data_IF_937823248249
#
_entry.id   IF_937823248249
#
_cell.length_a   1.000
_cell.length_b   1.000
_cell.length_c   1.000
_cell.angle_alpha   90.00
_cell.angle_beta   90.00
_cell.angle_gamma   90.00
#
_symmetry.space_group_name_H-M   'P 1'
#
loop_
_entity.id
_entity.type
_entity.pdbx_description
1 polymer ?
#
# COMPACT_ATOMS: atom_id res chain seq x y z
N UNK A 1 4.17 -10.69 4.79
CA UNK A 1 3.48 -9.53 5.22
C UNK A 1 4.66 -8.15 5.80
N UNK A 2 4.35 -7.54 5.07
CA UNK A 2 5.25 -6.03 5.81
C UNK A 2 4.48 -4.96 6.74
N UNK A 3 5.14 -4.69 7.38
CA UNK A 3 4.46 -3.51 7.92
C UNK A 3 5.92 -2.12 7.79
N UNK A 4 5.10 -0.98 7.68
CA UNK A 4 5.67 0.56 7.98
C UNK A 4 5.27 1.46 8.36
N UNK A 5 5.90 2.30 9.39
CA UNK A 5 5.10 3.34 10.11
C UNK A 5 5.57 4.45 8.74
N UNK A 6 4.91 5.73 8.71
CA UNK A 6 4.84 6.53 7.55
C UNK A 6 4.72 7.70 8.03
N UNK A 7 5.73 9.02 7.94
CA UNK A 7 5.79 9.61 8.92
C UNK A 7 5.18 11.15 8.01
N UNK A 8 3.80 10.68 7.69
CA UNK A 8 3.06 11.77 6.61
C UNK A 8 1.56 11.36 7.34
N UNK A 9 0.54 12.11 6.85
CA UNK A 9 -0.82 11.69 7.21
C UNK A 9 -1.39 10.64 5.83
N UNK A 10 -2.40 10.00 6.31
CA UNK A 10 -2.91 9.58 5.52
C UNK A 10 -3.00 9.76 3.63
N UNK A 11 -3.30 11.03 3.45
CA UNK A 11 -4.06 11.55 2.24
C UNK A 11 -1.99 11.75 1.21
N UNK A 12 -1.10 12.40 2.06
CA UNK A 12 0.13 12.71 1.40
C UNK A 12 0.36 10.95 1.50
N UNK A 13 0.49 10.10 2.06
CA UNK A 13 0.54 8.71 2.01
C UNK A 13 0.33 7.99 0.59
N UNK A 14 -1.15 8.54 0.61
CA UNK A 14 -2.04 7.54 -0.66
C UNK A 14 -1.59 8.43 -1.35
N UNK A 15 -1.06 9.25 -1.82
CA UNK A 15 -0.63 10.47 -3.15
C UNK A 15 0.62 10.11 -3.27
N UNK A 16 1.49 9.77 -2.79
CA UNK A 16 3.00 9.60 -2.89
C UNK A 16 3.10 8.20 -3.19
N UNK A 17 2.36 6.61 -2.66
CA UNK A 17 2.20 5.58 -2.88
C UNK A 17 1.73 6.04 -4.26
N UNK A 18 0.33 6.45 -4.94
CA UNK A 18 -0.20 6.50 -6.15
C UNK A 18 1.09 6.62 -6.87
N UNK A 19 1.71 7.76 -7.05
CA UNK A 19 2.88 8.37 -7.51
C UNK A 19 4.00 7.12 -7.97
N UNK A 20 4.41 6.26 -6.67
CA UNK A 20 5.28 5.63 -6.80
C UNK A 20 4.75 4.27 -7.04
N UNK A 21 3.64 3.54 -7.48
CA UNK A 21 3.19 2.59 -8.12
C UNK A 21 3.04 2.57 -9.68
N UNK A 22 2.66 3.64 -9.78
CA UNK A 22 2.74 4.01 -11.41
C UNK A 22 3.43 3.89 -11.80
N UNK A 23 5.09 4.62 -11.54
CA UNK A 23 6.09 4.50 -11.94
C UNK A 23 6.49 2.92 -12.37
N UNK A 24 6.35 2.52 -11.52
CA UNK A 24 6.93 1.15 -11.13
C UNK A 24 5.85 -0.03 -12.06
N UNK A 25 4.64 0.52 -12.71
CA UNK A 25 3.75 -0.19 -12.94
C UNK A 25 3.06 -1.19 -12.62
N UNK A 26 2.39 -0.44 -11.40
CA UNK A 26 1.28 -1.07 -10.65
C UNK A 26 0.75 -0.20 -10.67
N UNK A 27 -0.68 -0.65 -11.09
CA UNK A 27 -1.76 -0.21 -11.16
C UNK A 27 -2.87 -0.31 -9.68
N UNK A 28 -3.47 1.11 -9.33
CA UNK A 28 -4.18 0.61 -8.47
C UNK A 28 -5.73 0.24 -9.00
N UNK A 29 -6.43 -0.23 -8.73
CA UNK A 29 -7.48 -1.15 -9.43
C UNK A 29 -8.80 -0.47 -8.60
N UNK A 30 -8.84 -0.30 -7.07
CA UNK A 30 -9.70 0.27 -6.64
C UNK A 30 -9.02 0.48 -5.04
N UNK A 31 -9.96 1.47 -4.69
CA UNK A 31 -9.35 1.91 -2.93
C UNK A 31 -11.09 1.80 -2.43
N UNK A 32 -10.81 1.42 -1.46
CA UNK A 32 -11.82 0.80 -0.46
C UNK A 32 -11.46 2.11 0.81
N UNK A 33 -12.51 2.95 1.23
CA UNK A 33 -12.36 3.77 2.88
C UNK A 33 -13.26 3.12 3.46
N UNK A 34 -12.87 2.56 4.79
CA UNK A 34 -13.37 2.41 6.24
C UNK A 34 -12.95 3.16 7.15
N UNK A 35 -13.74 3.50 8.03
CA UNK A 35 -13.93 4.00 9.52
C UNK A 35 -14.03 3.03 10.14
N UNK A 36 -13.04 2.62 11.40
CA UNK A 36 -12.65 2.19 12.46
C UNK A 36 -13.17 3.27 13.80
N UNK A 37 -14.53 3.29 14.41
CA UNK A 37 -14.69 3.92 15.91
C UNK A 37 -14.11 5.11 14.78
N UNK A 38 -13.73 5.94 16.18
CA UNK A 38 -13.73 7.36 16.34
C UNK A 38 -12.49 7.88 15.69
N UNK A 39 -11.65 7.60 15.55
CA UNK A 39 -10.12 7.89 15.12
C UNK A 39 -9.11 7.31 13.99
N UNK A 40 -9.66 5.87 13.55
CA UNK A 40 -8.65 5.34 12.15
C UNK A 40 -9.50 5.11 10.92
N UNK A 41 -9.39 6.43 10.15
CA UNK A 41 -9.34 6.01 8.85
C UNK A 41 -8.08 5.32 8.22
N UNK A 42 -8.90 4.08 7.90
CA UNK A 42 -8.22 3.02 6.41
C UNK A 42 -8.99 3.06 5.52
N UNK A 43 -7.69 2.95 4.44
CA UNK A 43 -7.71 2.97 2.87
C UNK A 43 -7.10 1.31 2.71
N UNK A 44 -7.94 1.22 2.53
CA UNK A 44 -7.03 -0.76 1.94
C UNK A 44 -7.48 0.02 0.21
N UNK A 45 -6.12 -0.31 -0.25
CA UNK A 45 -5.56 -0.62 -2.12
C UNK A 45 -5.52 -1.66 -2.40
N UNK A 46 -6.60 -2.30 -3.49
CA UNK A 46 -6.38 -3.09 -4.54
C UNK A 46 -5.21 -2.95 -5.61
N UNK A 47 -4.15 -3.25 -5.31
CA UNK A 47 -3.15 -3.39 -6.55
C UNK A 47 -3.06 -4.67 -7.10
N UNK A 48 -2.66 -4.10 -8.61
CA UNK A 48 -2.56 -5.23 -9.85
C UNK A 48 -0.83 -4.89 -10.34
N UNK A 49 -0.09 -5.77 -11.01
CA UNK A 49 1.25 -5.58 -10.93
C UNK A 49 0.87 -6.30 -12.86
N UNK A 50 1.01 -4.94 -13.24
CA UNK A 50 0.24 -5.33 -14.86
C UNK A 50 1.45 -6.56 -15.62
N UNK A 51 2.44 -6.24 -15.17
CA UNK A 51 3.03 -7.42 -16.10
C UNK A 51 2.67 -9.17 -16.21
N UNK A 52 1.88 -9.50 -14.91
CA UNK A 52 1.51 -10.64 -14.59
C UNK A 52 -0.28 -10.72 -14.31
N UNK A 53 -0.59 -9.55 -14.20
CA UNK A 53 -2.06 -9.55 -13.51
C UNK A 53 -2.01 -9.53 -12.20
N UNK A 54 -1.06 -9.54 -11.12
CA UNK A 54 -0.96 -10.70 -9.14
C UNK A 54 -1.57 -9.45 -8.64
N UNK A 55 -2.87 -9.33 -8.25
CA UNK A 55 -3.29 -8.80 -7.35
C UNK A 55 -2.76 -8.90 -5.72
N UNK A 56 -2.28 -7.66 -5.14
CA UNK A 56 -2.57 -7.67 -3.82
C UNK A 56 -3.16 -6.40 -2.86
N UNK A 57 -2.87 -6.63 -1.81
CA UNK A 57 -3.88 -5.49 -0.75
C UNK A 57 -2.84 -4.62 -0.34
N UNK A 58 -2.64 -3.71 -0.03
CA UNK A 58 -1.98 -2.51 0.55
C UNK A 58 -3.30 -2.17 1.32
N UNK A 59 -3.12 -2.31 3.10
CA UNK A 59 -3.90 -1.86 4.00
C UNK A 59 -3.03 -0.03 4.57
N UNK A 60 -3.71 1.05 4.09
CA UNK A 60 -3.12 2.28 4.72
C UNK A 60 -4.07 2.80 6.13
N UNK A 61 -3.84 2.66 7.40
CA UNK A 61 -4.30 3.23 8.58
C UNK A 61 -3.69 4.33 9.33
N UNK A 62 -4.89 5.12 9.63
CA UNK A 62 -4.07 6.52 10.19
C UNK A 62 -4.07 6.49 11.27
N UNK A 63 -3.14 6.62 12.14
CA UNK A 63 -2.85 6.71 13.79
C UNK A 63 -1.62 8.27 13.96
N UNK A 64 -2.69 8.67 15.18
CA UNK A 64 -2.14 10.05 15.71
C UNK A 64 -1.54 10.83 14.32
N UNK A 65 -1.85 11.01 13.42
CA UNK A 65 -0.83 11.80 12.32
C UNK A 65 -0.39 10.99 11.31
N UNK A 66 0.06 9.76 11.89
CA UNK A 66 1.38 9.34 11.15
C UNK A 66 -0.12 8.16 10.61
N UNK A 67 0.73 7.63 9.02
CA UNK A 67 0.06 6.72 8.57
C UNK A 67 0.71 5.00 8.71
N UNK A 68 0.40 4.38 9.29
CA UNK A 68 0.45 2.79 9.15
C UNK A 68 0.24 1.82 8.04
N UNK A 69 1.27 1.83 6.88
CA UNK A 69 1.35 0.72 6.05
C UNK A 69 1.57 -0.47 6.16
N UNK A 70 0.30 -1.07 5.94
CA UNK A 70 0.79 -3.10 5.66
C UNK A 70 0.44 -3.35 4.53
N UNK A 71 0.99 -4.57 4.27
CA UNK A 71 1.31 -5.14 2.46
C UNK A 71 0.67 -6.68 2.82
N UNK A 72 0.04 -7.16 2.35
CA UNK A 72 -0.74 -9.17 2.08
C UNK A 72 -0.17 -9.10 0.83
N UNK A 73 0.58 -10.05 0.33
CA UNK A 73 0.72 -10.78 -0.53
C UNK A 73 0.15 -12.16 -0.39
N UNK A 74 -0.81 -12.55 -1.59
CA UNK A 74 -0.96 -13.66 -1.31
C UNK A 74 0.10 -14.92 -1.37
N UNK A 75 0.02 -15.91 -0.91
CA UNK A 75 0.97 -16.39 -1.14
C UNK A 75 1.30 -17.16 -2.46
N UNK A 76 2.49 -17.51 -2.40
CA UNK A 76 2.99 -17.98 -3.96
C UNK A 76 3.16 -17.23 -5.18
N UNK A 77 2.36 -16.56 -5.03
CA UNK A 77 1.70 -15.20 -6.42
C UNK A 77 3.32 -14.26 -6.67
N UNK A 78 3.88 -13.59 -5.98
CA UNK A 78 4.62 -13.21 -5.95
C UNK A 78 6.30 -13.65 -5.38
N UNK A 79 7.17 -13.42 -6.03
CA UNK A 79 8.71 -13.91 -6.24
C UNK A 79 9.19 -13.01 -5.50
N UNK A 80 9.92 -13.49 -4.61
CA UNK A 80 10.66 -12.54 -3.42
C UNK A 80 11.54 -11.09 -3.68
N UNK A 81 12.08 -11.04 -4.91
CA UNK A 81 12.06 -10.07 -5.98
C UNK A 81 10.84 -8.77 -5.56
N UNK A 82 9.92 -9.19 -6.75
CA UNK A 82 8.31 -8.32 -6.56
C UNK A 82 8.42 -8.00 -5.03
N UNK A 83 8.60 -8.77 -4.09
CA UNK A 83 8.06 -8.17 -2.81
C UNK A 83 9.11 -7.22 -2.08
N UNK A 84 10.63 -7.11 -2.30
CA UNK A 84 11.53 -6.11 -2.45
C UNK A 84 11.24 -4.97 -3.11
N UNK A 85 10.79 -5.28 -3.97
CA UNK A 85 10.61 -4.10 -4.38
C UNK A 85 9.50 -3.26 -3.72
N UNK A 86 8.59 -3.71 -3.81
CA UNK A 86 7.07 -3.03 -2.98
C UNK A 86 7.40 -2.94 -2.06
N UNK A 87 8.74 -3.40 -0.96
CA UNK A 87 8.95 -3.15 0.25
C UNK A 87 9.44 -1.52 -0.19
N UNK A 88 10.71 -1.41 -1.29
CA UNK A 88 11.41 -0.52 -1.15
C UNK A 88 10.69 1.02 -1.60
N UNK A 89 9.46 0.35 -2.52
CA UNK A 89 8.88 1.77 -2.66
C UNK A 89 8.30 2.10 -1.41
N UNK A 90 7.61 1.06 -0.32
CA UNK A 90 7.35 2.14 0.71
C UNK A 90 8.59 2.48 1.02
N UNK A 91 9.64 2.25 1.48
CA UNK A 91 11.24 3.22 2.12
C UNK A 91 10.88 4.68 1.45
N UNK A 92 10.21 4.48 0.01
CA UNK A 92 11.07 6.12 0.18
C UNK A 92 9.80 6.90 0.07
N UNK A 93 8.79 6.66 0.39
CA UNK A 93 7.95 7.29 1.58
C UNK A 93 8.16 7.81 2.92
#
# INVERSE_FOLDING_TARGET
>A
MIYKTIEKNLDETLKFLKKEFEKNNISILSIEEKKEGKIQNIKLLILTAEKDKKVFKVSLIEKQGKTIASIIFPKKVFSEKEKDLIKNLLNKV
#
